data_IF_305956958060
#
_entry.id   IF_305956958060
#
_cell.length_a   1.000
_cell.length_b   1.000
_cell.length_c   1.000
_cell.angle_alpha   90.00
_cell.angle_beta   90.00
_cell.angle_gamma   90.00
#
_symmetry.space_group_name_H-M   'P 1'
#
loop_
_entity.id
_entity.type
_entity.pdbx_description
1 polymer ?
#
# COMPACT_ATOMS: atom_id res chain seq x y z
N UNK A 1 45.13 -12.58 -38.18
CA UNK A 1 46.06 -13.91 -39.06
C UNK A 1 45.15 -15.14 -38.66
N UNK A 2 45.00 -16.19 -39.72
CA UNK A 2 44.55 -17.85 -38.67
C UNK A 2 42.86 -17.39 -38.30
N UNK A 3 42.32 -18.08 -39.20
CA UNK A 3 41.50 -19.27 -38.49
C UNK A 3 41.85 -20.18 -39.32
N UNK A 4 41.42 -21.92 -39.02
CA UNK A 4 40.02 -22.31 -38.48
C UNK A 4 40.13 -22.95 -37.41
N UNK A 5 39.25 -24.27 -37.00
CA UNK A 5 38.41 -24.97 -37.40
C UNK A 5 37.36 -25.41 -36.34
N UNK A 6 36.43 -26.59 -37.13
CA UNK A 6 35.39 -27.19 -36.00
C UNK A 6 33.90 -27.65 -36.11
N UNK A 7 33.30 -28.64 -37.38
CA UNK A 7 32.49 -28.73 -37.85
C UNK A 7 32.01 -30.03 -37.11
N UNK A 8 30.15 -30.18 -36.95
CA UNK A 8 29.97 -31.10 -36.31
C UNK A 8 28.11 -31.02 -36.80
N UNK A 9 27.92 -32.06 -37.99
CA UNK A 9 26.34 -32.01 -38.59
C UNK A 9 26.19 -33.48 -38.20
N UNK A 10 25.30 -33.42 -37.78
CA UNK A 10 24.34 -34.82 -37.19
C UNK A 10 22.82 -34.67 -37.74
N UNK A 11 22.18 -35.07 -39.17
CA UNK A 11 21.50 -35.24 -39.78
C UNK A 11 20.77 -36.46 -39.50
N UNK A 12 19.41 -36.36 -38.92
CA UNK A 12 18.72 -38.02 -38.93
C UNK A 12 17.29 -37.35 -39.39
N UNK A 13 16.50 -37.98 -40.48
CA UNK A 13 15.24 -37.56 -41.44
C UNK A 13 14.64 -39.08 -41.40
N UNK A 14 13.38 -38.87 -42.01
CA UNK A 14 12.39 -39.80 -42.05
C UNK A 14 11.27 -40.31 -40.86
N UNK A 15 10.01 -40.67 -40.69
CA UNK A 15 9.33 -40.49 -41.83
C UNK A 15 7.41 -40.20 -41.66
N UNK A 16 7.28 -39.81 -42.79
CA UNK A 16 5.61 -39.38 -42.41
C UNK A 16 4.68 -40.55 -42.44
N UNK A 17 3.43 -40.29 -41.86
CA UNK A 17 2.26 -40.77 -43.04
C UNK A 17 0.72 -40.08 -42.06
N UNK A 18 0.36 -39.97 -43.66
CA UNK A 18 -1.10 -39.26 -43.41
C UNK A 18 -2.26 -40.49 -43.62
N UNK A 19 -3.04 -40.69 -42.80
CA UNK A 19 -4.69 -40.70 -43.46
C UNK A 19 -5.95 -40.29 -42.56
N UNK A 20 -6.56 -39.28 -42.78
CA UNK A 20 -7.74 -38.76 -42.20
C UNK A 20 -8.74 -40.07 -42.92
N UNK A 21 -9.49 -41.24 -41.48
CA UNK A 21 -10.76 -41.77 -42.06
C UNK A 21 -11.84 -41.17 -41.07
N UNK A 22 -12.87 -41.04 -41.98
CA UNK A 22 -14.17 -40.43 -41.69
C UNK A 22 -15.59 -41.31 -41.45
N UNK A 23 -16.10 -41.09 -40.80
CA UNK A 23 -17.55 -42.00 -41.10
C UNK A 23 -17.73 -42.87 -40.21
N UNK A 24 -19.26 -43.15 -39.67
CA UNK A 24 -20.67 -42.55 -39.75
C UNK A 24 -21.19 -41.92 -38.45
N UNK A 25 -21.92 -41.15 -38.97
CA UNK A 25 -23.41 -40.64 -37.78
C UNK A 25 -23.51 -41.73 -37.73
N UNK A 26 -24.22 -41.63 -35.96
CA UNK A 26 -25.60 -42.37 -35.26
C UNK A 26 -26.12 -41.33 -34.62
N UNK A 27 -27.47 -42.29 -34.37
CA UNK A 27 -28.89 -41.17 -34.22
C UNK A 27 -28.79 -41.43 -32.27
N UNK A 28 -28.98 -40.29 -31.74
CA UNK A 28 -29.12 -39.86 -30.53
C UNK A 28 -30.85 -40.33 -29.89
N UNK A 29 -30.35 -41.29 -29.16
CA UNK A 29 -31.73 -41.55 -28.78
C UNK A 29 -32.05 -40.15 -27.38
N UNK A 30 -33.46 -40.22 -27.40
CA UNK A 30 -34.20 -39.34 -26.61
C UNK A 30 -33.95 -39.34 -25.10
N UNK A 31 -33.02 -38.35 -24.59
CA UNK A 31 -32.41 -37.67 -23.31
C UNK A 31 -33.61 -37.30 -22.61
N UNK A 32 -33.65 -38.16 -21.21
CA UNK A 32 -34.56 -37.92 -20.42
C UNK A 32 -35.09 -36.02 -19.73
N UNK A 33 -35.58 -35.66 -19.83
CA UNK A 33 -35.84 -34.26 -19.25
C UNK A 33 -35.42 -33.87 -17.67
N UNK A 34 -33.74 -33.82 -17.47
CA UNK A 34 -33.64 -33.40 -16.47
C UNK A 34 -34.59 -32.03 -15.98
N UNK A 35 -34.55 -31.80 -14.67
CA UNK A 35 -34.87 -30.48 -14.30
C UNK A 35 -34.14 -30.29 -13.14
N UNK A 36 -33.18 -29.44 -13.69
CA UNK A 36 -31.76 -29.03 -13.11
C UNK A 36 -32.63 -28.09 -12.17
N UNK A 37 -33.18 -28.47 -10.68
CA UNK A 37 -32.88 -27.70 -9.72
C UNK A 37 -31.78 -26.70 -9.57
N UNK A 38 -32.28 -25.22 -10.17
CA UNK A 38 -31.52 -24.07 -10.01
C UNK A 38 -31.48 -24.13 -8.45
N UNK A 39 -30.14 -24.35 -8.16
CA UNK A 39 -29.87 -24.03 -6.92
C UNK A 39 -29.29 -22.41 -6.81
N UNK A 40 -30.15 -21.33 -5.90
CA UNK A 40 -30.05 -20.34 -5.94
C UNK A 40 -28.79 -20.20 -5.06
N UNK A 41 -27.53 -19.90 -5.93
CA UNK A 41 -26.73 -18.95 -5.18
C UNK A 41 -26.61 -17.97 -4.66
N UNK A 42 -27.02 -17.84 -3.25
CA UNK A 42 -27.20 -16.92 -2.06
C UNK A 42 -25.52 -16.27 -2.03
N UNK A 43 -25.76 -14.94 -2.96
CA UNK A 43 -23.91 -14.49 -2.23
C UNK A 43 -24.58 -14.33 -1.48
N UNK A 44 -24.02 -14.70 -0.06
CA UNK A 44 -23.23 -13.68 1.03
C UNK A 44 -22.65 -12.69 0.69
N UNK A 45 -23.29 -11.36 0.82
CA UNK A 45 -22.06 -10.28 0.59
C UNK A 45 -20.44 -10.18 1.05
N UNK A 46 -19.93 -9.21 0.92
CA UNK A 46 -18.37 -8.93 0.83
C UNK A 46 -17.87 -9.39 2.29
N UNK A 47 -16.89 -9.46 2.62
CA UNK A 47 -16.36 -9.50 3.49
C UNK A 47 -16.39 -9.25 4.73
N UNK A 48 -16.68 -9.69 6.29
CA UNK A 48 -16.84 -9.22 7.67
C UNK A 48 -15.97 -9.19 8.43
N UNK A 49 -14.66 -9.04 7.42
CA UNK A 49 -13.31 -8.88 8.54
C UNK A 49 -13.19 -7.51 8.95
N UNK A 50 -12.50 -6.91 10.20
CA UNK A 50 -12.30 -5.47 10.37
C UNK A 50 -11.15 -5.05 9.38
N UNK A 51 -11.47 -3.93 9.33
CA UNK A 51 -9.82 -2.79 8.36
C UNK A 51 -9.37 -1.80 9.67
N UNK A 52 -8.53 -1.17 9.58
CA UNK A 52 -8.01 0.24 9.79
C UNK A 52 -8.79 0.83 8.64
N UNK A 53 -9.89 1.79 9.18
CA UNK A 53 -10.87 3.00 8.39
C UNK A 53 -9.29 4.08 8.42
N UNK A 54 -8.93 4.57 9.91
CA UNK A 54 -8.41 5.61 9.58
C UNK A 54 -7.72 5.61 10.67
N UNK A 55 -6.49 6.12 11.10
CA UNK A 55 -5.77 5.93 12.39
C UNK A 55 -6.27 7.84 12.48
N UNK A 56 -6.27 8.34 13.76
CA UNK A 56 -5.70 9.57 14.25
C UNK A 56 -4.90 9.95 14.92
N UNK A 57 -4.51 11.24 15.12
CA UNK A 57 -3.42 12.30 15.82
C UNK A 57 -3.89 13.16 15.98
N UNK A 58 -3.15 13.65 17.19
CA UNK A 58 -3.19 14.91 17.80
C UNK A 58 -2.00 15.96 17.31
N UNK A 59 -2.62 16.99 16.97
CA UNK A 59 -1.78 17.95 16.51
C UNK A 59 -1.32 19.56 17.14
N UNK A 60 -0.79 19.73 17.15
CA UNK A 60 -0.58 21.28 17.89
C UNK A 60 -0.67 22.46 16.62
N UNK A 61 -0.25 22.50 15.59
CA UNK A 61 -0.84 23.33 14.11
C UNK A 61 -1.39 22.23 13.34
N UNK A 62 -2.93 22.84 13.52
CA UNK A 62 -3.45 21.60 12.06
C UNK A 62 -3.47 21.97 10.73
N UNK A 63 -2.72 23.42 10.58
CA UNK A 63 -2.56 23.87 9.19
C UNK A 63 -0.95 23.42 8.91
N UNK A 64 -0.31 23.31 9.81
CA UNK A 64 0.99 22.77 9.08
C UNK A 64 0.82 21.45 9.00
N UNK A 65 0.41 20.42 10.27
CA UNK A 65 0.39 19.27 9.97
C UNK A 65 -0.08 19.04 8.59
N UNK A 66 -1.25 19.34 8.26
CA UNK A 66 -1.59 19.45 6.70
C UNK A 66 -1.17 19.71 5.71
N UNK A 67 -0.17 20.46 5.67
CA UNK A 67 1.14 20.79 4.87
C UNK A 67 1.74 19.79 4.74
N UNK A 68 2.05 19.33 5.83
CA UNK A 68 3.09 18.86 5.92
C UNK A 68 3.00 16.68 4.88
N UNK A 69 2.02 17.06 5.10
CA UNK A 69 1.30 15.45 4.88
C UNK A 69 0.96 15.46 3.25
N UNK A 70 0.27 16.41 3.01
CA UNK A 70 0.18 16.88 1.71
C UNK A 70 1.37 17.01 0.75
N UNK A 71 1.71 17.55 1.62
CA UNK A 71 3.28 18.11 0.43
C UNK A 71 4.49 16.94 0.49
N UNK A 72 4.98 16.21 1.04
CA UNK A 72 5.66 14.86 1.70
C UNK A 72 5.29 13.89 1.30
N UNK A 73 4.34 13.34 1.28
CA UNK A 73 3.33 12.41 0.90
C UNK A 73 2.65 12.45 0.29
N UNK A 74 1.39 13.48 -0.50
CA UNK A 74 0.89 13.62 -1.51
C UNK A 74 -0.63 13.37 -1.03
N UNK A 75 -0.61 13.35 0.43
CA UNK A 75 -2.33 13.23 0.96
C UNK A 75 -3.09 14.38 0.18
N UNK A 76 -4.40 14.15 0.27
CA UNK A 76 -5.23 15.13 -0.10
C UNK A 76 -6.26 15.50 1.31
N UNK A 77 -6.39 16.94 1.55
CA UNK A 77 -7.81 16.74 2.47
C UNK A 77 -8.65 17.06 2.47
N UNK A 78 -9.65 16.49 2.92
CA UNK A 78 -10.89 16.89 3.08
C UNK A 78 -11.37 18.27 3.67
N UNK A 79 -12.96 18.74 3.55
CA UNK A 79 -13.40 19.71 4.25
C UNK A 79 -13.04 19.76 5.39
N UNK A 80 -12.65 20.86 5.93
CA UNK A 80 -12.26 21.37 7.36
C UNK A 80 -13.66 20.90 8.46
N UNK A 81 -13.92 20.43 9.90
CA UNK A 81 -14.51 20.11 10.78
C UNK A 81 -14.10 21.00 11.40
N UNK A 82 -15.20 21.16 12.31
CA UNK A 82 -15.01 23.07 13.04
C UNK A 82 -16.47 22.00 14.42
N UNK A 83 -16.18 21.82 15.91
CA UNK A 83 -17.04 21.77 16.86
C UNK A 83 -16.54 22.87 18.49
N UNK A 84 -17.62 24.17 17.70
CA UNK A 84 -17.33 25.29 18.94
C UNK A 84 -17.68 24.86 19.90
N UNK A 85 -18.60 24.04 20.32
CA UNK A 85 -19.04 23.40 21.61
C UNK A 85 -17.85 22.61 22.55
N UNK A 86 -16.38 22.23 21.88
CA UNK A 86 -15.80 21.35 21.93
C UNK A 86 -14.28 21.75 22.20
N UNK A 87 -14.13 22.94 21.83
CA UNK A 87 -12.90 23.52 20.42
C UNK A 87 -12.29 22.69 19.63
N UNK A 88 -12.65 22.18 18.85
CA UNK A 88 -12.55 20.39 18.38
C UNK A 88 -12.38 21.19 16.95
N UNK A 89 -11.16 20.84 15.91
CA UNK A 89 -11.10 20.62 14.12
C UNK A 89 -10.29 20.00 13.77
N UNK A 90 -10.75 18.94 12.67
CA UNK A 90 -10.12 18.29 12.83
C UNK A 90 -10.13 18.44 10.88
N UNK A 91 -9.16 17.81 10.23
CA UNK A 91 -9.16 17.07 9.04
C UNK A 91 -8.99 15.49 8.49
N UNK A 92 -9.57 15.31 7.68
CA UNK A 92 -9.46 13.44 7.46
C UNK A 92 -8.69 13.92 5.61
N UNK A 93 -7.06 12.88 5.87
CA UNK A 93 -6.22 13.09 5.11
C UNK A 93 -6.56 11.57 4.13
N UNK A 94 -6.64 11.62 3.24
CA UNK A 94 -6.52 10.60 2.43
C UNK A 94 -5.47 10.43 1.65
N UNK A 95 -5.49 9.16 0.86
CA UNK A 95 -4.25 8.57 0.20
C UNK A 95 -4.51 7.53 -0.90
N UNK A 96 -3.47 7.13 -2.53
CA UNK A 96 -4.21 6.72 -3.20
C UNK A 96 -5.26 5.64 -3.14
N UNK A 97 -5.08 4.96 -1.87
CA UNK A 97 -5.86 3.83 -1.03
C UNK A 97 -5.52 3.42 0.20
N UNK A 98 -6.53 2.94 0.89
CA UNK A 98 -5.84 2.28 2.34
C UNK A 98 -6.78 3.20 3.39
N UNK A 99 -6.49 3.42 4.21
CA UNK A 99 -6.65 4.13 5.61
C UNK A 99 -6.53 4.82 5.25
N UNK A 100 -7.34 6.56 5.59
CA UNK A 100 -7.23 7.63 6.40
C UNK A 100 -6.26 8.21 7.63
N UNK A 101 -6.04 9.32 7.30
CA UNK A 101 -5.26 10.13 8.83
C UNK A 101 -6.26 10.89 9.05
N UNK A 102 -6.45 10.71 10.29
CA UNK A 102 -7.87 11.92 11.02
C UNK A 102 -6.89 13.18 11.68
N UNK A 103 -6.50 14.02 11.01
CA UNK A 103 -5.28 14.97 12.30
C UNK A 103 -6.29 15.92 13.12
N UNK A 104 -5.91 16.00 14.17
CA UNK A 104 -7.06 16.70 15.01
C UNK A 104 -6.32 17.54 15.95
N UNK A 105 -6.88 18.66 16.16
CA UNK A 105 -6.42 20.19 17.09
C UNK A 105 -7.67 20.49 18.25
N UNK A 106 -7.21 20.32 19.32
CA UNK A 106 -8.16 21.36 20.47
C UNK A 106 -6.87 22.12 21.01
N UNK A 107 -7.15 23.58 22.05
CA UNK A 107 -6.57 23.90 22.55
C UNK A 107 -6.77 23.16 24.22
N UNK A 108 -7.91 22.89 24.63
CA UNK A 108 -8.15 22.14 25.60
C UNK A 108 -6.86 20.62 25.77
N UNK A 109 -5.65 20.39 25.06
CA UNK A 109 -4.94 19.07 25.66
C UNK A 109 -3.93 19.46 26.25
N UNK A 110 -3.51 18.75 27.11
CA UNK A 110 -2.17 18.88 27.68
C UNK A 110 -0.53 18.32 27.52
N UNK A 111 0.06 19.00 27.35
CA UNK A 111 1.13 19.18 26.88
C UNK A 111 2.30 17.59 26.98
N UNK A 112 2.59 17.14 25.71
CA UNK A 112 3.20 15.87 26.14
C UNK A 112 4.22 15.89 27.39
N UNK A 113 4.23 14.92 28.31
CA UNK A 113 5.76 15.04 28.65
C UNK A 113 6.93 14.17 29.13
N UNK A 114 6.87 13.55 27.79
CA UNK A 114 7.99 13.03 26.73
C UNK A 114 8.63 13.89 25.73
N UNK A 115 9.91 13.99 25.41
CA UNK A 115 10.64 14.24 24.26
C UNK A 115 10.18 13.95 22.74
N UNK A 116 9.66 14.90 22.12
CA UNK A 116 9.82 13.96 20.25
C UNK A 116 10.49 12.78 20.15
N UNK A 117 10.04 12.20 19.46
CA UNK A 117 10.29 10.82 18.98
C UNK A 117 10.91 9.89 19.91
N UNK A 118 9.95 9.91 20.98
CA UNK A 118 10.58 8.76 22.05
C UNK A 118 9.52 7.96 22.26
N UNK A 119 10.21 6.62 22.45
CA UNK A 119 9.34 5.04 21.72
C UNK A 119 8.69 5.26 23.33
N UNK A 120 7.49 4.22 23.49
CA UNK A 120 6.83 4.25 24.42
C UNK A 120 5.74 3.15 24.52
N UNK A 121 5.28 2.32 25.52
CA UNK A 121 4.52 1.90 25.39
C UNK A 121 2.97 2.05 24.60
N UNK A 122 1.94 1.71 23.35
CA UNK A 122 1.26 2.23 22.73
C UNK A 122 1.41 2.17 21.07
N UNK A 123 0.81 3.37 20.61
CA UNK A 123 1.30 3.05 19.27
C UNK A 123 2.11 3.97 18.56
N UNK A 124 3.38 3.24 18.45
CA UNK A 124 4.96 4.10 18.03
C UNK A 124 4.97 4.88 16.88
N UNK A 125 4.29 4.56 15.89
CA UNK A 125 5.00 5.29 14.60
C UNK A 125 3.21 5.04 13.58
N UNK A 126 3.31 5.82 12.43
CA UNK A 126 2.77 5.44 11.27
C UNK A 126 3.32 5.24 10.08
N UNK A 127 3.67 4.16 8.98
CA UNK A 127 4.06 3.41 8.02
C UNK A 127 3.97 4.06 6.74
N UNK A 128 4.16 4.35 5.82
CA UNK A 128 3.54 5.20 5.02
C UNK A 128 4.26 4.44 3.67
N UNK A 129 3.80 3.93 2.65
CA UNK A 129 4.03 3.21 1.45
C UNK A 129 4.46 4.23 0.02
N UNK A 130 5.58 4.50 0.01
CA UNK A 130 5.95 5.21 -1.11
C UNK A 130 6.44 4.43 -2.83
N UNK A 131 6.69 3.04 -2.43
CA UNK A 131 6.22 2.44 -3.92
C UNK A 131 7.50 2.19 -4.30
N UNK A 132 8.75 2.59 -3.94
CA UNK A 132 10.27 2.17 -4.73
C UNK A 132 11.23 2.41 -3.35
N UNK A 133 12.63 2.07 -3.25
CA UNK A 133 13.09 2.15 -2.55
C UNK A 133 13.66 3.93 -2.73
N UNK A 134 13.79 3.49 -3.92
CA UNK A 134 14.48 4.83 -4.58
C UNK A 134 13.37 5.96 -4.35
N UNK A 135 12.18 6.28 -4.16
CA UNK A 135 11.26 7.32 -3.71
C UNK A 135 11.50 7.29 -2.46
N UNK A 136 11.61 6.38 -1.22
CA UNK A 136 12.07 6.64 0.32
C UNK A 136 13.38 7.12 0.02
N UNK A 137 14.24 6.57 -0.64
CA UNK A 137 15.52 7.35 -0.57
C UNK A 137 15.48 8.81 -0.98
N UNK A 138 14.55 9.43 -2.49
CA UNK A 138 14.42 10.87 -2.69
C UNK A 138 13.86 11.46 -1.18
N UNK A 139 12.12 10.87 -0.73
CA UNK A 139 11.70 11.71 0.28
C UNK A 139 12.18 11.67 1.67
N UNK A 140 13.31 11.36 1.74
CA UNK A 140 14.10 11.41 3.41
C UNK A 140 15.15 12.43 2.78
N UNK A 141 15.81 12.63 1.84
CA UNK A 141 16.96 13.50 1.39
C UNK A 141 16.32 14.85 1.13
N UNK A 142 14.63 14.63 0.59
CA UNK A 142 14.11 16.27 0.65
C UNK A 142 13.58 16.48 2.45
N UNK A 143 13.40 15.70 3.07
CA UNK A 143 12.47 15.91 4.27
C UNK A 143 13.52 16.58 4.98
N UNK A 144 15.67 15.98 5.20
CA UNK A 144 16.11 16.30 5.97
C UNK A 144 16.43 17.50 5.61
N UNK A 145 16.65 18.11 3.98
CA UNK A 145 17.27 19.27 3.42
C UNK A 145 15.82 20.58 3.72
N UNK A 146 14.82 20.07 4.17
CA UNK A 146 13.35 20.78 4.44
C UNK A 146 13.46 21.30 5.61
N UNK A 147 14.10 20.49 6.88
CA UNK A 147 14.04 21.04 7.65
C UNK A 147 13.32 19.74 8.87
N UNK A 148 13.03 18.15 8.33
CA UNK A 148 12.93 17.54 9.56
C UNK A 148 14.30 16.34 10.07
N UNK A 149 13.92 16.01 11.16
CA UNK A 149 14.59 15.04 11.50
C UNK A 149 14.47 13.70 11.17
N UNK A 150 15.49 12.94 10.71
CA UNK A 150 15.63 11.96 10.19
C UNK A 150 16.45 11.16 11.28
N UNK A 151 15.42 10.49 12.31
CA UNK A 151 15.52 9.43 13.13
C UNK A 151 16.54 8.10 12.73
N UNK A 152 15.72 7.99 11.65
CA UNK A 152 16.03 6.35 11.30
C UNK A 152 16.72 6.42 9.44
N UNK A 153 17.83 6.40 9.28
CA UNK A 153 18.46 6.54 7.98
C UNK A 153 18.08 5.53 7.14
N UNK A 154 17.75 5.63 5.37
CA UNK A 154 17.51 4.52 4.73
C UNK A 154 18.01 3.23 4.68
N UNK A 155 17.27 2.28 5.11
CA UNK A 155 18.17 0.80 5.16
C UNK A 155 17.06 -0.07 5.13
N UNK A 156 18.02 -1.98 4.91
CA UNK A 156 16.94 -2.67 5.25
C UNK A 156 17.00 -3.22 6.62
N UNK A 157 15.27 -3.50 7.10
CA UNK A 157 15.34 -4.41 8.54
C UNK A 157 15.70 -5.50 8.44
N UNK A 158 15.63 -6.30 9.87
CA UNK A 158 15.59 -7.66 9.84
C UNK A 158 14.74 -8.51 9.31
N UNK A 159 13.39 -8.21 9.44
CA UNK A 159 12.00 -8.41 8.73
C UNK A 159 11.92 -8.14 7.34
N UNK A 160 12.37 -7.61 6.71
CA UNK A 160 13.17 -7.22 5.01
C UNK A 160 12.24 -6.09 4.42
N UNK A 161 11.72 -5.39 5.40
CA UNK A 161 11.53 -3.78 4.78
C UNK A 161 12.91 -3.10 4.14
N UNK A 162 12.15 -2.25 3.32
CA UNK A 162 13.34 -1.19 2.91
C UNK A 162 12.77 -0.05 3.44
N UNK A 163 13.29 0.94 4.00
CA UNK A 163 12.87 1.98 4.40
C UNK A 163 13.84 3.01 5.29
N UNK A 164 12.98 4.36 5.84
CA UNK A 164 13.23 5.42 6.96
C UNK A 164 12.72 6.04 7.60
N UNK A 165 12.81 6.44 8.92
CA UNK A 165 12.26 6.81 9.83
C UNK A 165 12.54 8.68 9.56
N UNK A 166 11.38 9.67 9.54
CA UNK A 166 11.37 11.07 10.19
C UNK A 166 10.48 11.16 10.99
N UNK A 167 10.60 12.33 11.81
CA UNK A 167 9.70 13.17 12.67
C UNK A 167 8.65 13.78 12.26
N UNK A 168 7.41 13.92 11.95
CA UNK A 168 6.48 15.04 11.52
C UNK A 168 6.71 16.45 12.16
N UNK A 169 6.03 17.33 11.97
CA UNK A 169 6.06 18.96 12.81
C UNK A 169 5.55 18.51 14.26
N UNK A 170 4.44 17.45 14.91
CA UNK A 170 4.78 17.61 16.08
C UNK A 170 5.47 16.16 16.66
N UNK A 171 6.37 16.15 16.17
CA UNK A 171 7.46 14.89 16.82
C UNK A 171 7.37 13.40 16.65
N UNK A 172 5.99 13.17 15.87
CA UNK A 172 5.79 11.84 15.63
C UNK A 172 6.38 11.04 14.49
N UNK A 173 6.59 9.73 14.53
CA UNK A 173 7.10 8.97 13.89
C UNK A 173 6.84 8.29 12.72
N UNK A 174 7.16 8.48 11.49
CA UNK A 174 6.90 8.05 10.26
C UNK A 174 7.87 7.50 9.31
N UNK A 175 7.51 6.12 9.26
CA UNK A 175 8.14 5.53 8.66
C UNK A 175 7.67 5.47 6.89
N UNK A 176 8.99 5.80 6.29
CA UNK A 176 8.83 5.98 5.07
C UNK A 176 9.57 4.52 3.93
N UNK A 177 8.57 3.57 3.69
CA UNK A 177 8.73 2.45 3.18
C UNK A 177 8.44 2.15 1.76
N UNK A 178 8.85 1.00 1.36
CA UNK A 178 8.37 0.54 -0.42
C UNK A 178 6.94 0.44 -0.14
#
# INVERSE_FOLDING_TARGET
MRSPEGEGLGVGALTRDFTSQTQPFFEAPRGRLFVQKRHASFHVPLSTMAQIEHAALWTSDLEQAREFYETYFGAEAGTRYRNEKKDFTSYFLSFDSGARLELMHTSDLEEASASEGTELEGYDHLALSVGSEAEVDRRTRTLRRDGYEVVGEPRRTGDGYYESVVLDPDGNRVEITV
#
